data_IF_857374754184
#
_entry.id   IF_857374754184
#
_cell.length_a   1.000
_cell.length_b   1.000
_cell.length_c   1.000
_cell.angle_alpha   90.00
_cell.angle_beta   90.00
_cell.angle_gamma   90.00
#
_symmetry.space_group_name_H-M   'P 1'
#
loop_
_entity.id
_entity.type
_entity.pdbx_description
1 polymer ?
#
# COMPACT_ATOMS: atom_id res chain seq x y z
N UNK A 1 8.67 26.15 32.97
CA UNK A 1 8.96 24.84 32.22
C UNK A 1 10.44 24.46 32.86
N UNK A 2 10.66 23.24 33.11
CA UNK A 2 11.94 22.67 33.54
C UNK A 2 12.97 22.40 32.57
N UNK A 3 13.84 23.25 32.91
CA UNK A 3 14.80 23.69 31.75
C UNK A 3 15.90 22.30 31.58
N UNK A 4 15.65 21.44 32.81
CA UNK A 4 16.44 19.87 32.03
C UNK A 4 15.73 19.39 32.08
N UNK A 5 14.60 19.25 31.53
CA UNK A 5 14.32 18.36 30.69
C UNK A 5 14.45 18.50 29.17
N UNK A 6 15.50 19.60 29.00
CA UNK A 6 15.63 19.73 27.73
C UNK A 6 17.29 19.92 27.65
N UNK A 7 17.69 19.04 28.73
CA UNK A 7 19.34 19.26 28.92
C UNK A 7 20.03 20.35 28.93
N UNK A 8 18.83 21.67 29.12
CA UNK A 8 19.68 23.00 29.55
C UNK A 8 20.28 23.06 30.69
N UNK A 9 21.60 23.85 30.69
CA UNK A 9 22.27 23.74 32.59
C UNK A 9 21.50 25.04 32.74
N UNK A 10 21.11 26.20 32.02
CA UNK A 10 20.60 27.30 32.59
C UNK A 10 19.64 27.89 31.92
N UNK A 11 18.33 28.76 32.88
CA UNK A 11 17.38 29.18 32.06
C UNK A 11 17.68 30.80 31.28
N UNK A 12 18.78 31.13 31.31
CA UNK A 12 19.15 32.02 30.38
C UNK A 12 18.65 32.40 29.44
N UNK A 13 18.50 33.71 28.93
CA UNK A 13 17.66 33.99 27.49
C UNK A 13 18.81 34.05 26.32
N UNK A 14 19.89 34.17 26.79
CA UNK A 14 21.14 33.71 25.80
C UNK A 14 21.39 32.30 25.80
N UNK A 15 21.19 31.62 26.49
CA UNK A 15 21.46 30.05 26.39
C UNK A 15 20.63 29.64 25.53
N UNK A 16 19.25 29.72 26.05
CA UNK A 16 18.14 29.42 25.18
C UNK A 16 18.09 29.47 23.92
N UNK A 17 18.45 30.95 23.68
CA UNK A 17 18.36 31.39 22.09
C UNK A 17 19.50 30.78 21.05
N UNK A 18 20.71 30.96 22.15
CA UNK A 18 21.81 29.57 21.39
C UNK A 18 21.22 28.27 20.86
N UNK A 19 20.36 27.77 22.22
CA UNK A 19 20.33 26.09 22.27
C UNK A 19 19.28 26.30 21.16
N UNK A 20 18.36 27.16 20.53
CA UNK A 20 17.10 26.84 19.95
C UNK A 20 17.97 26.80 18.62
N UNK A 21 18.89 27.99 18.34
CA UNK A 21 19.53 27.98 16.80
C UNK A 21 20.04 27.09 16.71
N UNK A 22 20.81 26.11 17.74
CA UNK A 22 21.55 25.09 17.32
C UNK A 22 20.95 23.89 16.52
N UNK A 23 19.54 24.26 17.08
CA UNK A 23 18.45 22.86 17.19
C UNK A 23 17.86 22.99 15.91
N UNK A 24 17.04 24.06 15.34
CA UNK A 24 16.78 24.55 14.16
C UNK A 24 18.00 24.46 12.87
N UNK A 25 19.10 24.90 13.40
CA UNK A 25 20.30 24.58 12.45
C UNK A 25 20.66 22.64 11.93
N UNK A 26 20.56 21.91 13.19
CA UNK A 26 20.88 20.69 13.32
C UNK A 26 19.54 20.03 12.44
N UNK A 27 18.02 20.14 12.75
CA UNK A 27 16.87 19.77 12.25
C UNK A 27 16.88 20.16 10.34
N UNK A 28 17.14 21.70 9.97
CA UNK A 28 17.19 21.85 8.89
C UNK A 28 18.60 21.28 8.24
N UNK A 29 19.39 20.51 8.54
CA UNK A 29 20.82 19.78 8.25
C UNK A 29 20.18 18.67 7.84
N UNK A 30 19.74 18.29 8.69
CA UNK A 30 18.97 16.41 8.68
C UNK A 30 18.04 16.49 7.97
N UNK A 31 16.89 17.56 7.57
CA UNK A 31 16.00 17.43 6.60
C UNK A 31 16.84 17.77 5.19
N UNK A 32 17.51 18.31 5.10
CA UNK A 32 18.50 19.03 3.91
C UNK A 32 18.91 17.39 3.49
N UNK A 33 19.46 16.80 3.91
CA UNK A 33 20.56 15.51 4.34
C UNK A 33 19.79 14.62 3.49
N UNK A 34 18.09 14.84 3.80
CA UNK A 34 17.22 14.09 3.25
C UNK A 34 16.52 14.13 1.90
N UNK A 35 17.12 15.16 1.42
CA UNK A 35 16.80 15.83 0.16
C UNK A 35 15.36 16.29 0.06
N UNK A 36 14.81 16.58 1.23
CA UNK A 36 13.43 17.46 1.38
C UNK A 36 13.42 18.85 1.39
N UNK A 37 14.78 19.22 1.47
CA UNK A 37 14.46 20.79 1.42
C UNK A 37 15.92 21.30 1.00
N UNK A 38 16.03 22.44 -0.10
CA UNK A 38 17.07 23.33 -0.28
C UNK A 38 17.04 24.70 0.49
N UNK A 39 18.53 24.86 0.82
CA UNK A 39 18.94 26.41 1.23
C UNK A 39 18.88 27.34 0.29
N UNK A 40 18.80 28.01 -0.03
CA UNK A 40 18.99 28.79 -1.13
C UNK A 40 20.21 30.00 -0.92
N UNK A 41 20.98 30.17 -2.21
CA UNK A 41 22.15 31.03 -2.14
C UNK A 41 22.15 31.87 -1.18
N UNK A 42 21.16 32.57 -0.54
CA UNK A 42 21.35 33.71 0.58
C UNK A 42 21.71 33.15 1.93
N UNK A 43 21.48 32.25 2.21
CA UNK A 43 21.56 31.01 3.29
C UNK A 43 20.44 31.57 4.40
N UNK A 44 19.20 32.39 4.08
CA UNK A 44 18.23 32.82 4.82
C UNK A 44 16.71 31.77 3.93
N UNK A 45 16.93 31.55 2.98
CA UNK A 45 15.36 31.35 2.33
C UNK A 45 15.82 29.76 2.50
N UNK A 46 14.43 29.30 2.68
CA UNK A 46 13.90 27.88 2.65
C UNK A 46 13.43 27.24 1.07
N UNK A 47 13.25 26.36 0.25
CA UNK A 47 12.76 25.69 -0.63
C UNK A 47 12.27 24.32 -0.39
N UNK A 48 10.98 23.86 -0.21
CA UNK A 48 10.90 22.52 -0.41
C UNK A 48 11.13 21.74 -1.64
N UNK A 49 11.93 20.37 -1.33
CA UNK A 49 12.16 20.15 -2.60
C UNK A 49 10.97 18.94 -2.89
N UNK A 50 11.00 18.12 -4.36
CA UNK A 50 9.75 17.06 -4.15
C UNK A 50 9.76 16.11 -3.01
N UNK A 51 10.69 15.72 -2.69
CA UNK A 51 10.59 14.75 -1.47
C UNK A 51 9.82 15.33 -0.61
N UNK A 52 10.29 16.51 0.24
CA UNK A 52 9.62 16.95 1.26
C UNK A 52 8.31 17.30 1.13
N UNK A 53 7.56 17.32 -0.64
CA UNK A 53 6.25 17.90 -0.61
C UNK A 53 5.44 16.30 -0.50
N UNK A 54 6.51 15.44 -1.15
CA UNK A 54 5.83 13.94 -0.91
C UNK A 54 5.59 13.56 0.54
N UNK A 55 6.40 13.66 1.25
CA UNK A 55 6.80 13.93 2.97
C UNK A 55 5.75 14.79 3.65
N UNK A 56 5.46 15.55 2.99
CA UNK A 56 4.56 16.33 4.05
C UNK A 56 2.76 16.14 3.61
N UNK A 57 2.41 15.51 2.23
CA UNK A 57 1.51 15.32 1.66
C UNK A 57 1.06 13.92 2.35
N UNK A 58 2.15 12.76 2.07
CA UNK A 58 1.62 11.23 3.07
C UNK A 58 1.75 11.53 4.33
N UNK A 59 2.13 12.51 5.10
CA UNK A 59 2.47 12.17 7.00
C UNK A 59 3.57 11.37 7.23
N UNK A 60 4.35 11.20 6.13
CA UNK A 60 5.62 9.98 6.36
C UNK A 60 6.93 11.02 6.97
N UNK A 61 7.53 10.37 7.64
CA UNK A 61 8.89 10.43 8.62
C UNK A 61 9.72 11.05 7.07
N UNK A 62 10.89 12.02 7.14
CA UNK A 62 11.84 11.84 6.05
C UNK A 62 12.92 11.08 5.78
N UNK A 63 13.16 10.63 6.90
CA UNK A 63 13.99 9.11 7.10
C UNK A 63 13.78 7.87 5.91
N UNK A 64 12.41 8.02 6.12
CA UNK A 64 11.45 6.96 5.14
C UNK A 64 11.24 7.14 3.59
N UNK A 65 11.44 8.46 3.43
CA UNK A 65 11.06 9.03 1.99
C UNK A 65 12.90 8.99 1.10
N UNK A 66 13.67 9.16 2.79
CA UNK A 66 15.15 9.57 1.89
C UNK A 66 15.58 7.70 1.65
N UNK A 67 14.85 6.91 2.28
CA UNK A 67 15.55 5.44 2.36
C UNK A 67 14.57 5.13 1.39
N UNK A 68 13.55 5.37 0.53
CA UNK A 68 13.04 5.24 -0.68
C UNK A 68 13.84 5.36 -1.74
N UNK A 69 14.44 6.46 -1.76
CA UNK A 69 15.38 7.31 -2.60
C UNK A 69 16.71 6.26 -2.83
N UNK A 70 17.33 5.74 -1.56
CA UNK A 70 18.10 4.88 -1.55
C UNK A 70 18.22 3.56 -2.39
N UNK A 71 17.01 2.82 -1.59
CA UNK A 71 16.99 1.91 -1.86
C UNK A 71 15.60 1.57 -3.08
N UNK A 72 14.85 2.30 -3.64
CA UNK A 72 14.52 1.84 -5.05
C UNK A 72 15.30 1.91 -5.88
N UNK A 73 15.09 1.39 -7.18
CA UNK A 73 15.33 1.69 -8.59
C UNK A 73 14.15 2.01 -9.27
N UNK A 74 15.36 1.49 -10.73
CA UNK A 74 14.45 1.78 -12.21
C UNK A 74 13.66 0.31 -12.28
N UNK A 75 14.61 -0.72 -11.80
CA UNK A 75 14.10 -2.49 -11.84
C UNK A 75 13.57 -3.50 -10.37
N UNK A 76 13.22 -2.45 -9.45
CA UNK A 76 12.66 -2.97 -8.17
C UNK A 76 11.78 -4.25 -8.20
N UNK A 77 11.82 -5.65 -8.18
CA UNK A 77 11.27 -6.82 -8.11
C UNK A 77 9.81 -6.26 -7.09
N UNK A 78 8.58 -6.86 -7.33
CA UNK A 78 7.53 -7.13 -6.47
C UNK A 78 7.61 -6.96 -4.38
N UNK A 79 8.50 -8.27 -4.62
CA UNK A 79 9.25 -8.74 -3.06
C UNK A 79 10.46 -7.45 -2.84
N UNK A 80 11.41 -7.01 -3.77
CA UNK A 80 11.86 -5.63 -3.06
C UNK A 80 11.27 -4.62 -2.57
N UNK A 81 9.81 -4.42 -3.31
CA UNK A 81 9.60 -3.41 -2.53
C UNK A 81 8.52 -3.79 -1.46
N UNK A 82 8.09 -5.15 -1.53
CA UNK A 82 7.45 -5.62 -0.13
C UNK A 82 8.19 -5.33 0.92
N UNK A 83 9.99 -5.91 1.07
CA UNK A 83 10.54 -5.50 1.43
C UNK A 83 10.94 -3.66 2.03
N UNK A 84 11.27 -3.19 1.06
CA UNK A 84 11.39 -1.47 1.47
C UNK A 84 10.01 -1.08 2.28
N UNK A 85 9.37 -1.48 1.91
CA UNK A 85 7.74 -1.13 2.88
C UNK A 85 8.04 -1.69 4.12
N UNK A 86 8.05 -2.61 4.48
CA UNK A 86 8.45 -3.20 5.87
C UNK A 86 9.57 -2.31 6.62
N UNK A 87 10.76 -1.57 5.94
CA UNK A 87 11.74 -1.11 6.57
C UNK A 87 11.43 -0.23 6.57
N UNK A 88 10.28 0.79 6.76
CA UNK A 88 9.58 2.25 6.89
C UNK A 88 9.50 2.38 7.89
N UNK A 89 10.28 4.03 8.16
CA UNK A 89 10.03 4.31 9.72
C UNK A 89 8.88 4.35 10.55
N UNK A 90 7.69 4.42 9.69
CA UNK A 90 6.56 4.39 10.17
C UNK A 90 5.96 3.50 11.19
N UNK A 91 7.17 1.65 10.57
CA UNK A 91 7.24 0.61 11.35
C UNK A 91 7.90 0.15 12.50
N UNK A 92 8.85 1.33 13.06
CA UNK A 92 9.78 1.63 14.03
C UNK A 92 8.92 0.92 15.14
N UNK A 93 7.78 1.88 15.41
CA UNK A 93 6.78 1.48 16.99
C UNK A 93 5.90 0.64 16.73
N UNK A 94 6.25 -0.29 15.73
CA UNK A 94 5.37 -1.88 16.25
C UNK A 94 5.26 -2.64 16.86
N UNK A 95 4.74 -2.86 18.09
CA UNK A 95 4.98 -3.52 19.87
C UNK A 95 5.52 -4.57 19.07
N UNK A 96 7.14 -5.32 19.85
CA UNK A 96 7.37 -6.69 19.98
C UNK A 96 7.23 -6.74 21.24
N UNK A 97 6.50 -7.67 21.43
CA UNK A 97 6.07 -8.06 22.89
C UNK A 97 6.90 -9.27 23.57
N UNK A 98 7.42 -10.26 24.54
CA UNK A 98 8.02 -11.29 25.15
C UNK A 98 7.89 -11.83 24.31
N UNK A 99 8.25 -12.97 24.01
CA UNK A 99 8.23 -14.26 23.09
C UNK A 99 7.58 -14.76 21.56
N UNK A 100 7.82 -13.08 21.61
CA UNK A 100 6.95 -12.86 19.92
C UNK A 100 8.19 -13.43 18.91
N UNK A 101 9.27 -13.80 19.12
CA UNK A 101 10.33 -14.01 19.09
C UNK A 101 10.49 -15.32 18.21
N UNK A 102 9.61 -16.20 19.21
CA UNK A 102 9.46 -17.47 19.01
C UNK A 102 8.37 -18.63 18.20
N UNK A 103 7.38 -16.90 17.78
CA UNK A 103 6.41 -16.93 17.12
C UNK A 103 6.26 -16.58 16.00
N UNK A 104 7.37 -15.64 15.67
CA UNK A 104 7.62 -15.53 14.45
C UNK A 104 8.42 -16.28 13.78
N UNK A 105 9.13 -16.94 14.31
CA UNK A 105 10.29 -18.40 13.50
C UNK A 105 9.40 -19.44 13.36
N UNK A 106 7.83 -19.47 14.02
CA UNK A 106 6.99 -20.83 13.86
C UNK A 106 6.10 -19.95 12.70
N UNK A 107 5.42 -19.00 12.27
CA UNK A 107 5.06 -18.05 11.25
C UNK A 107 6.00 -18.11 9.69
N UNK A 108 7.27 -17.55 10.13
CA UNK A 108 8.53 -17.29 8.98
C UNK A 108 8.45 -18.75 7.89
N UNK A 109 8.41 -19.77 8.35
CA UNK A 109 9.04 -21.02 7.06
C UNK A 109 7.82 -21.59 6.57
N UNK A 110 6.06 -20.64 6.71
CA UNK A 110 5.38 -20.52 5.88
C UNK A 110 4.69 -19.71 5.41
N UNK A 111 5.96 -18.54 5.16
CA UNK A 111 5.60 -17.51 4.13
C UNK A 111 6.60 -17.94 2.76
N UNK A 112 6.11 -17.48 1.63
CA UNK A 112 6.92 -17.25 0.42
C UNK A 112 8.48 -16.97 0.21
N UNK A 113 8.40 -15.46 1.14
CA UNK A 113 9.43 -15.36 1.39
C UNK A 113 10.11 -15.15 2.16
N UNK A 114 11.65 -14.79 2.27
CA UNK A 114 12.82 -15.69 3.38
C UNK A 114 12.50 -14.54 4.12
N UNK A 115 12.21 -15.13 5.74
CA UNK A 115 12.56 -13.76 6.71
C UNK A 115 13.89 -14.29 6.92
N UNK A 116 14.60 -12.97 8.00
CA UNK A 116 15.69 -13.14 8.20
C UNK A 116 15.46 -13.50 9.55
N UNK A 117 16.48 -14.65 10.10
CA UNK A 117 16.29 -15.42 11.45
C UNK A 117 16.73 -14.74 12.46
N UNK A 118 17.73 -13.79 11.87
CA UNK A 118 18.47 -12.97 13.49
C UNK A 118 18.06 -11.82 13.43
N UNK A 119 16.79 -11.32 13.12
CA UNK A 119 16.24 -10.07 13.65
C UNK A 119 14.26 -10.24 13.98
N UNK A 120 14.25 -11.30 14.48
CA UNK A 120 12.93 -11.71 14.31
C UNK A 120 12.01 -11.00 15.95
N UNK A 121 13.02 -10.34 16.66
CA UNK A 121 13.20 -9.48 17.45
C UNK A 121 12.56 -7.96 17.36
N UNK A 122 12.80 -7.77 15.92
CA UNK A 122 12.78 -6.27 15.55
C UNK A 122 11.22 -5.82 14.97
N UNK A 123 11.10 -4.73 14.91
CA UNK A 123 9.43 -4.11 14.51
C UNK A 123 9.28 -4.15 12.88
N UNK A 124 10.55 -3.98 12.27
CA UNK A 124 10.64 -4.11 10.70
C UNK A 124 10.56 -5.39 10.15
N UNK A 125 11.04 -6.64 10.46
CA UNK A 125 10.70 -7.79 10.27
C UNK A 125 9.95 -8.44 11.02
N UNK A 126 8.91 -7.99 12.01
CA UNK A 126 7.31 -8.18 12.55
C UNK A 126 6.40 -7.96 11.27
N UNK A 127 6.44 -6.52 10.73
CA UNK A 127 6.16 -6.00 9.43
C UNK A 127 6.03 -6.68 8.92
N UNK A 128 7.02 -7.13 7.96
CA UNK A 128 7.41 -7.92 6.89
C UNK A 128 6.72 -9.12 6.89
N UNK A 129 6.70 -10.46 8.14
CA UNK A 129 5.93 -10.99 8.34
C UNK A 129 4.73 -10.74 8.41
N UNK A 130 4.25 -10.06 8.99
CA UNK A 130 2.28 -9.63 8.91
C UNK A 130 1.88 -9.28 7.75
N UNK A 131 2.84 -8.47 7.13
CA UNK A 131 2.32 -8.31 5.61
C UNK A 131 2.17 -9.56 4.31
N UNK A 132 3.36 -9.93 4.60
CA UNK A 132 2.92 -11.94 3.73
C UNK A 132 2.17 -12.53 4.72
N UNK A 133 1.64 -12.31 5.51
CA UNK A 133 0.69 -13.33 6.48
C UNK A 133 -0.27 -12.90 5.96
N UNK A 134 -1.02 -11.39 5.66
CA UNK A 134 -2.02 -10.73 5.17
C UNK A 134 -2.03 -11.41 3.90
N UNK A 135 -0.93 -11.25 3.29
CA UNK A 135 -1.60 -11.85 1.66
C UNK A 135 -1.50 -13.50 1.71
N UNK A 136 -1.21 -14.39 2.25
CA UNK A 136 -1.17 -15.36 2.42
C UNK A 136 -2.59 -16.22 3.20
N UNK A 137 -3.31 -15.31 3.83
CA UNK A 137 -4.06 -15.43 4.00
C UNK A 137 -3.99 -16.01 5.64
N UNK A 138 -3.18 -16.42 6.16
CA UNK A 138 -2.37 -17.61 7.26
C UNK A 138 -3.21 -17.10 8.56
N UNK A 139 -3.44 -18.22 9.17
CA UNK A 139 -4.45 -17.94 10.74
C UNK A 139 -3.06 -17.71 11.26
N UNK A 140 -3.33 -16.45 12.09
CA UNK A 140 -2.37 -15.54 12.72
C UNK A 140 -2.51 -16.37 14.61
N UNK A 141 -1.48 -16.35 15.28
CA UNK A 141 -1.48 -17.00 16.50
C UNK A 141 -2.16 -16.74 17.64
N UNK A 142 -2.72 -14.94 17.73
CA UNK A 142 -2.95 -14.62 18.55
C UNK A 142 -4.12 -13.28 18.13
N UNK A 143 -4.97 -12.71 19.13
CA UNK A 143 -5.58 -11.71 18.54
C UNK A 143 -4.35 -10.64 18.68
N UNK A 144 -3.43 -10.31 19.51
CA UNK A 144 -2.60 -9.28 19.28
C UNK A 144 -1.90 -9.27 18.16
N UNK A 145 -1.82 -10.15 17.16
CA UNK A 145 -1.18 -10.15 15.44
C UNK A 145 -2.43 -9.63 14.66
N UNK A 146 -3.26 -10.40 15.08
CA UNK A 146 -4.87 -9.54 14.70
C UNK A 146 -4.71 -7.94 14.25
N UNK A 147 -4.28 -7.61 15.43
CA UNK A 147 -4.47 -5.88 15.72
C UNK A 147 -3.00 -5.37 15.74
N UNK A 148 -1.92 -5.71 15.39
CA UNK A 148 -0.73 -5.24 14.67
C UNK A 148 -0.88 -5.65 13.36
N UNK A 149 -1.66 -6.49 12.65
CA UNK A 149 -1.80 -6.49 11.19
C UNK A 149 -2.19 -5.64 10.79
N UNK A 150 -3.49 -5.18 11.58
CA UNK A 150 -4.55 -3.83 10.97
C UNK A 150 -3.67 -2.59 11.00
N UNK A 151 -2.96 -2.35 12.08
CA UNK A 151 -2.25 -1.17 12.32
C UNK A 151 -1.51 -0.87 11.45
N UNK A 152 -0.39 -2.50 10.60
CA UNK A 152 0.63 -2.45 9.81
C UNK A 152 0.12 -2.16 8.13
N UNK A 153 -1.66 -2.28 8.23
CA UNK A 153 -2.73 -2.42 6.59
C UNK A 153 -2.45 -0.80 6.66
N UNK A 154 -3.02 -0.07 8.37
CA UNK A 154 -3.71 1.28 7.52
C UNK A 154 -2.24 2.40 7.73
N UNK A 155 -1.11 1.60 7.71
CA UNK A 155 0.29 2.81 7.31
C UNK A 155 0.28 2.31 6.05
N UNK A 156 0.31 1.30 5.27
CA UNK A 156 0.68 0.26 4.14
C UNK A 156 0.30 0.93 2.75
N UNK A 157 -1.01 1.93 2.95
CA UNK A 157 -1.34 2.20 1.37
C UNK A 157 -0.88 3.50 1.56
N UNK A 158 -1.15 4.33 2.52
CA UNK A 158 -0.18 5.79 2.44
C UNK A 158 1.11 5.73 2.26
N UNK A 159 1.96 4.80 2.47
CA UNK A 159 3.35 4.53 2.51
C UNK A 159 3.73 4.74 1.05
N UNK A 160 2.60 3.05 0.47
CA UNK A 160 3.05 2.90 -0.98
C UNK A 160 2.68 3.82 -1.99
N UNK A 161 1.48 4.84 -1.50
CA UNK A 161 0.83 5.88 -2.31
C UNK A 161 2.45 6.93 -2.26
N UNK A 162 2.85 7.10 -1.80
CA UNK A 162 4.25 7.96 -1.71
C UNK A 162 5.47 7.26 -2.38
N UNK A 163 5.50 6.21 -2.32
CA UNK A 163 6.61 5.21 -3.20
C UNK A 163 6.10 5.30 -4.51
N UNK A 164 5.00 4.79 -5.31
CA UNK A 164 4.68 5.37 -6.24
C UNK A 164 4.45 6.64 -6.89
N UNK A 165 4.69 8.14 -5.73
CA UNK A 165 4.80 9.08 -6.40
C UNK A 165 5.83 9.81 -6.69
N UNK A 166 6.56 8.91 -5.71
CA UNK A 166 8.63 9.16 -5.82
C UNK A 166 8.99 8.59 -6.75
N UNK A 167 9.28 7.20 -7.36
CA UNK A 167 9.46 6.48 -8.35
C UNK A 167 8.46 7.15 -9.61
N UNK A 168 7.19 7.51 -9.72
CA UNK A 168 6.85 8.54 -10.92
C UNK A 168 7.46 9.88 -11.32
N UNK A 169 7.85 10.57 -10.24
CA UNK A 169 8.45 11.38 -10.25
C UNK A 169 10.29 11.33 -10.73
N UNK A 170 10.51 10.09 -10.62
CA UNK A 170 11.66 9.24 -11.18
C UNK A 170 12.01 8.85 -12.47
N UNK A 171 10.23 8.85 -13.00
CA UNK A 171 10.26 8.70 -14.71
C UNK A 171 10.10 7.09 -14.55
N UNK A 172 10.67 6.25 -13.46
CA UNK A 172 10.71 4.65 -13.64
C UNK A 172 9.28 3.91 -13.63
N UNK A 173 9.14 3.66 -15.03
CA UNK A 173 7.41 3.32 -15.11
C UNK A 173 7.06 1.80 -14.57
N UNK A 174 8.68 0.95 -14.75
CA UNK A 174 8.43 -0.83 -14.25
C UNK A 174 8.44 -0.61 -12.60
N UNK A 175 9.01 -0.15 -11.85
CA UNK A 175 8.77 -0.09 -10.48
C UNK A 175 7.78 0.43 -10.11
N UNK A 176 7.20 1.62 -11.08
CA UNK A 176 5.63 2.14 -10.94
C UNK A 176 4.63 1.12 -11.04
N UNK A 177 5.12 0.52 -11.82
CA UNK A 177 3.89 -1.49 -12.02
C UNK A 177 3.70 -1.81 -10.67
N UNK A 178 5.32 -2.30 -10.74
CA UNK A 178 5.28 -2.98 -9.41
C UNK A 178 4.71 -2.55 -8.44
N UNK A 179 5.06 -1.64 -7.45
CA UNK A 179 4.35 -0.46 -6.37
C UNK A 179 2.71 -0.48 -6.27
N UNK A 180 2.24 -0.36 -7.69
CA UNK A 180 0.83 -0.48 -7.97
C UNK A 180 0.33 -2.05 -7.65
N UNK A 181 0.81 -3.45 -8.03
CA UNK A 181 0.98 -4.57 -8.13
C UNK A 181 0.48 -4.55 -6.55
N UNK A 182 1.75 -4.25 -6.08
CA UNK A 182 1.64 -4.31 -4.47
C UNK A 182 0.84 -3.87 -3.53
N UNK A 183 0.78 -2.68 -4.12
CA UNK A 183 -0.69 -1.66 -3.32
C UNK A 183 -2.03 -2.88 -3.46
N UNK A 184 -2.56 -3.35 -5.07
CA UNK A 184 -3.51 -4.26 -5.49
C UNK A 184 -3.59 -5.25 -4.55
N UNK A 185 -2.14 -6.13 -4.05
CA UNK A 185 -2.05 -7.01 -3.10
C UNK A 185 -2.58 -7.38 -2.29
N UNK A 186 -2.05 -5.70 -1.53
CA UNK A 186 -2.46 -5.83 -0.01
C UNK A 186 -3.93 -5.33 0.42
N UNK A 187 -4.00 -4.80 -0.92
CA UNK A 187 -5.86 -4.45 -0.89
C UNK A 187 -6.71 -5.26 -0.62
N UNK A 188 -6.62 -6.41 -1.79
CA UNK A 188 -7.17 -7.65 -2.16
C UNK A 188 -6.87 -8.91 -1.21
N UNK A 189 -5.69 -8.80 -0.27
CA UNK A 189 -5.04 -9.78 0.50
C UNK A 189 -4.95 -11.02 0.00
N UNK A 190 -3.89 -10.85 -1.19
CA UNK A 190 -3.64 -12.84 -1.91
C UNK A 190 -2.05 -11.86 -2.62
N UNK A 191 -1.35 -12.84 -3.21
CA UNK A 191 -0.51 -13.07 -3.78
C UNK A 191 -1.01 -12.58 -5.59
N UNK A 192 0.18 -11.81 -6.62
CA UNK A 192 -0.29 -12.05 -7.86
C UNK A 192 -0.01 -13.21 -8.46
N UNK A 193 0.20 -14.23 -7.71
CA UNK A 193 0.19 -15.94 -8.45
C UNK A 193 -1.12 -16.31 -8.27
N UNK A 194 -1.77 -15.80 -7.39
CA UNK A 194 -3.10 -16.40 -6.96
C UNK A 194 -3.99 -16.49 -7.59
N UNK A 195 -5.25 -17.19 -7.70
CA UNK A 195 -6.44 -17.27 -8.76
C UNK A 195 -7.35 -16.04 -8.22
N UNK A 196 -7.66 -15.41 -9.54
CA UNK A 196 -8.46 -14.29 -9.52
C UNK A 196 -9.68 -14.32 -8.54
N UNK A 197 -10.08 -15.54 -8.67
CA UNK A 197 -11.32 -15.97 -7.99
C UNK A 197 -11.28 -15.51 -6.54
N UNK A 198 -10.07 -15.47 -5.55
CA UNK A 198 -9.81 -14.97 -4.48
C UNK A 198 -9.94 -13.89 -3.72
N UNK A 199 -10.04 -12.37 -4.83
CA UNK A 199 -10.89 -11.42 -4.74
C UNK A 199 -12.53 -11.42 -4.02
N UNK A 200 -13.18 -13.27 -4.45
CA UNK A 200 -14.58 -12.94 -3.82
C UNK A 200 -14.73 -12.97 -2.32
N UNK A 201 -15.36 -12.52 -1.46
CA UNK A 201 -15.92 -12.68 -0.32
C UNK A 201 -16.11 -14.15 0.06
N UNK A 202 -15.63 -14.75 0.85
CA UNK A 202 -15.77 -16.10 1.39
C UNK A 202 -15.19 -16.76 0.77
N UNK A 203 -14.34 -16.70 -0.30
CA UNK A 203 -13.84 -17.81 -1.16
C UNK A 203 -12.24 -18.15 -0.40
N UNK A 204 -12.14 -19.40 -0.11
CA UNK A 204 -10.65 -20.14 0.01
C UNK A 204 -10.28 -20.61 -0.51
N UNK A 205 -8.84 -21.09 -0.59
CA UNK A 205 -8.13 -21.43 -1.07
C UNK A 205 -8.77 -23.11 -1.84
N UNK A 206 -9.43 -23.83 -0.42
CA UNK A 206 -9.94 -25.09 -0.65
C UNK A 206 -11.18 -24.82 -2.10
N UNK A 207 -11.65 -23.91 -2.20
CA UNK A 207 -12.82 -23.46 -3.15
C UNK A 207 -12.53 -23.34 -4.79
N UNK A 208 -11.67 -22.72 -4.83
CA UNK A 208 -10.55 -22.64 -5.89
C UNK A 208 -11.11 -23.61 -7.45
N UNK A 209 -11.14 -25.26 -6.36
CA UNK A 209 -11.55 -26.14 -7.49
C UNK A 209 -12.68 -25.92 -7.74
N UNK A 210 -13.59 -25.50 -7.39
CA UNK A 210 -14.97 -24.87 -8.41
C UNK A 210 -14.77 -24.08 -9.17
N UNK A 211 -13.76 -23.13 -9.43
CA UNK A 211 -13.70 -22.61 -10.87
C UNK A 211 -12.97 -23.17 -11.56
N UNK A 212 -12.31 -23.95 -11.80
CA UNK A 212 -11.50 -25.02 -12.39
C UNK A 212 -11.71 -24.96 -14.47
N UNK A 213 -13.07 -24.57 -14.38
CA UNK A 213 -13.05 -24.22 -16.19
C UNK A 213 -13.48 -22.94 -15.82
N UNK A 214 -12.50 -21.95 -15.82
CA UNK A 214 -12.79 -20.51 -15.80
C UNK A 214 -11.19 -19.94 -15.32
N UNK A 215 -10.26 -19.28 -16.10
CA UNK A 215 -9.10 -19.12 -16.38
C UNK A 215 -9.02 -17.48 -14.95
N UNK A 216 -10.35 -16.70 -15.45
CA UNK A 216 -10.07 -15.54 -14.83
C UNK A 216 -11.35 -14.90 -14.12
N UNK A 217 -11.71 -13.60 -13.05
CA UNK A 217 -12.57 -13.24 -12.53
C UNK A 217 -13.65 -12.97 -13.83
N UNK A 218 -13.03 -11.79 -14.84
CA UNK A 218 -13.91 -11.21 -15.88
C UNK A 218 -14.39 -12.50 -17.10
N UNK A 219 -13.94 -13.70 -17.06
CA UNK A 219 -14.55 -14.45 -18.21
C UNK A 219 -15.58 -15.18 -17.36
N UNK A 220 -15.53 -15.29 -16.19
CA UNK A 220 -16.62 -15.80 -15.37
C UNK A 220 -18.16 -14.85 -15.27
N UNK A 221 -17.53 -13.85 -14.63
CA UNK A 221 -18.57 -12.30 -15.01
C UNK A 221 -19.22 -12.66 -16.60
N UNK A 222 -18.63 -12.48 -17.79
CA UNK A 222 -18.85 -12.12 -18.73
C UNK A 222 -19.72 -13.48 -19.27
N UNK A 223 -19.76 -14.77 -18.70
CA UNK A 223 -20.08 -15.84 -18.74
C UNK A 223 -21.75 -16.12 -18.14
N UNK A 224 -21.82 -15.34 -16.20
CA UNK A 224 -22.79 -15.20 -15.73
C UNK A 224 -23.66 -14.22 -16.73
N UNK A 225 -23.35 -13.01 -16.85
CA UNK A 225 -24.01 -12.23 -18.10
C UNK A 225 -24.62 -12.81 -19.00
N UNK A 226 -24.48 -14.09 -19.38
CA UNK A 226 -24.57 -14.75 -20.75
C UNK A 226 -25.76 -15.67 -19.98
N UNK A 227 -25.32 -16.43 -19.36
CA UNK A 227 -26.11 -17.72 -18.38
C UNK A 227 -25.94 -17.68 -16.85
N UNK A 228 -26.80 -17.09 -15.89
CA UNK A 228 -26.67 -16.92 -14.93
C UNK A 228 -26.92 -18.45 -14.18
N UNK A 229 -27.68 -19.05 -14.75
CA UNK A 229 -27.69 -20.41 -14.38
C UNK A 229 -26.17 -21.52 -14.36
N UNK A 230 -25.53 -20.85 -14.21
CA UNK A 230 -23.94 -21.63 -14.14
C UNK A 230 -23.75 -20.90 -12.75
N UNK A 231 -23.64 -20.19 -11.98
CA UNK A 231 -23.83 -20.07 -10.69
C UNK A 231 -23.86 -20.97 -9.86
N UNK A 232 -25.24 -21.36 -10.05
CA UNK A 232 -26.62 -21.83 -9.63
C UNK A 232 -25.64 -23.24 -9.45
N UNK A 233 -25.22 -23.95 -10.45
CA UNK A 233 -24.64 -25.21 -10.56
C UNK A 233 -23.36 -25.34 -9.77
N UNK A 234 -22.49 -23.81 -9.63
CA UNK A 234 -21.25 -23.70 -8.92
C UNK A 234 -21.81 -23.98 -7.31
N UNK A 235 -22.43 -22.87 -7.06
CA UNK A 235 -22.77 -23.10 -5.69
C UNK A 235 -23.79 -23.83 -4.75
N UNK A 236 -24.25 -25.03 -5.94
CA UNK A 236 -25.24 -26.25 -5.43
C UNK A 236 -23.77 -27.18 -5.23
N UNK A 237 -22.64 -27.26 -5.58
CA UNK A 237 -21.69 -28.28 -5.49
C UNK A 237 -21.58 -28.04 -3.80
N UNK A 238 -21.64 -29.03 -2.98
CA UNK A 238 -21.52 -29.36 -1.46
C UNK A 238 -20.86 -28.53 -0.66
N UNK A 239 -19.83 -27.97 -1.39
CA UNK A 239 -18.36 -27.88 -0.52
C UNK A 239 -18.81 -26.38 -0.07
N UNK A 240 -19.67 -25.21 -0.27
CA UNK A 240 -20.01 -23.83 0.16
C UNK A 240 -20.34 -24.40 1.64
N UNK A 241 -21.18 -25.29 1.96
CA UNK A 241 -22.02 -25.50 3.23
C UNK A 241 -21.71 -26.32 4.34
N UNK A 242 -20.32 -26.42 4.20
CA UNK A 242 -19.99 -28.20 5.32
C UNK A 242 -18.86 -26.84 6.58
N UNK A 243 -18.46 -26.13 6.10
CA UNK A 243 -16.61 -25.32 6.78
C UNK A 243 -17.48 -23.89 7.69
N UNK A 244 -18.98 -23.75 7.37
CA UNK A 244 -19.28 -22.36 8.19
C UNK A 244 -20.46 -23.28 9.47
N UNK A 245 -20.71 -24.99 9.29
CA UNK A 245 -21.50 -25.52 10.17
C UNK A 245 -21.26 -25.35 11.59
N UNK A 246 -19.86 -24.78 12.41
CA UNK A 246 -19.64 -25.02 13.70
C UNK A 246 -19.89 -23.50 14.61
N UNK A 247 -20.51 -22.96 13.95
CA UNK A 247 -21.16 -21.78 15.02
C UNK A 247 -22.71 -21.25 14.91
N UNK A 248 -23.33 -22.91 15.06
CA UNK A 248 -24.79 -22.51 15.57
C UNK A 248 -25.66 -21.05 15.08
N UNK A 249 -26.22 -21.47 13.89
CA UNK A 249 -27.57 -21.51 13.75
C UNK A 249 -28.12 -21.37 11.99
N UNK A 250 -29.21 -22.22 11.72
CA UNK A 250 -29.89 -22.85 10.41
C UNK A 250 -30.26 -21.78 9.61
N UNK A 251 -29.61 -20.58 9.63
CA UNK A 251 -30.32 -19.49 8.89
C UNK A 251 -29.46 -18.76 8.52
N UNK A 252 -28.20 -18.82 8.26
CA UNK A 252 -27.14 -17.89 7.44
C UNK A 252 -26.66 -18.52 6.13
N UNK A 253 -27.02 -19.47 6.08
CA UNK A 253 -26.48 -20.20 5.22
C UNK A 253 -27.33 -19.76 3.35
N UNK A 254 -28.63 -19.22 3.43
CA UNK A 254 -29.64 -18.59 2.43
C UNK A 254 -28.63 -16.94 2.50
N UNK A 255 -28.28 -16.76 3.89
CA UNK A 255 -28.09 -15.17 3.55
C UNK A 255 -26.55 -14.82 2.89
N UNK A 256 -25.83 -16.19 3.03
CA UNK A 256 -24.53 -16.06 2.71
C UNK A 256 -24.45 -15.99 1.03
N UNK A 257 -25.39 -17.22 0.38
CA UNK A 257 -25.34 -17.04 -0.92
C UNK A 257 -26.40 -15.68 -1.39
N UNK A 258 -27.20 -15.25 -0.93
CA UNK A 258 -28.13 -14.18 -1.25
C UNK A 258 -27.06 -12.90 -1.09
N UNK A 259 -25.97 -12.69 -0.11
CA UNK A 259 -25.07 -11.46 0.30
C UNK A 259 -23.83 -11.95 -1.11
N UNK A 260 -23.49 -13.31 -1.01
CA UNK A 260 -22.90 -13.32 -2.32
C UNK A 260 -23.20 -13.19 -3.46
N UNK A 261 -24.36 -13.63 -3.54
CA UNK A 261 -25.06 -12.74 -5.27
C UNK A 261 -25.29 -11.31 -5.27
N UNK A 262 -26.01 -10.92 -4.12
CA UNK A 262 -25.84 -9.52 -4.22
C UNK A 262 -24.54 -8.69 -4.60
N UNK A 263 -23.29 -8.92 -4.02
CA UNK A 263 -22.59 -7.99 -3.47
C UNK A 263 -21.44 -8.84 -5.05
N UNK A 264 -21.64 -10.25 -5.96
CA UNK A 264 -21.55 -10.09 -7.03
C UNK A 264 -22.20 -9.07 -8.33
N UNK A 265 -23.60 -8.98 -7.88
CA UNK A 265 -24.28 -8.44 -8.76
C UNK A 265 -23.84 -6.38 -8.34
N UNK A 266 -23.23 -6.31 -7.20
CA UNK A 266 -23.04 -4.90 -6.80
C UNK A 266 -21.52 -4.64 -7.05
N UNK A 267 -20.89 -5.88 -7.44
CA UNK A 267 -19.60 -5.37 -7.84
C UNK A 267 -19.23 -5.35 -9.09
N UNK A 268 -20.67 -6.59 -10.25
CA UNK A 268 -20.51 -6.05 -11.76
C UNK A 268 -21.11 -4.93 -12.38
N UNK A 269 -21.65 -4.37 -10.99
CA UNK A 269 -22.35 -2.77 -11.11
C UNK A 269 -21.68 -1.79 -10.97
N UNK A 270 -20.74 -1.87 -10.32
CA UNK A 270 -19.29 -0.98 -9.76
C UNK A 270 -17.87 -1.21 -10.23
N UNK A 271 -17.96 -2.11 -10.72
CA UNK A 271 -16.24 -2.59 -11.61
C UNK A 271 -16.27 -1.33 -12.59
N UNK A 272 -15.58 -0.46 -12.37
CA UNK A 272 -14.94 0.61 -13.19
C UNK A 272 -14.51 -0.17 -14.78
N UNK A 273 -15.93 0.16 -15.35
CA UNK A 273 -15.58 -0.37 -17.09
C UNK A 273 -14.76 1.28 -17.13
N UNK A 274 -13.26 0.55 -17.98
CA UNK A 274 -12.14 1.45 -18.13
C UNK A 274 -12.65 1.45 -19.69
N UNK A 275 -13.02 2.46 -19.79
CA UNK A 275 -13.29 3.39 -21.10
C UNK A 275 -11.66 3.97 -20.64
N UNK A 276 -10.85 3.66 -22.23
CA UNK A 276 -9.46 3.93 -22.31
C UNK A 276 -10.11 5.06 -23.15
N UNK A 277 -10.08 6.77 -23.06
CA UNK A 277 -10.32 7.91 -24.03
C UNK A 277 -9.13 8.29 -23.95
N UNK A 278 -8.31 8.44 -24.99
CA UNK A 278 -7.27 8.69 -24.90
C UNK A 278 -7.74 10.25 -25.90
N UNK A 279 -7.67 11.39 -24.86
CA UNK A 279 -7.61 12.44 -25.35
C UNK A 279 -6.07 13.11 -25.65
N UNK A 280 -5.76 13.49 -26.94
CA UNK A 280 -4.60 14.51 -27.73
C UNK A 280 -5.20 15.69 -27.62
N UNK A 281 -4.29 16.50 -26.91
CA UNK A 281 -4.89 17.73 -27.24
C UNK A 281 -3.42 18.14 -27.78
N UNK A 282 -3.59 18.64 -29.08
CA UNK A 282 -2.76 19.38 -29.33
C UNK A 282 -3.08 21.28 -29.66
N UNK A 283 -2.17 21.40 -29.02
CA UNK A 283 -2.08 23.33 -28.87
C UNK A 283 -1.66 23.49 -30.19
N UNK A 284 -2.66 24.09 -31.28
CA UNK A 284 -2.20 25.03 -32.35
C UNK A 284 -2.33 26.43 -32.08
N UNK A 285 -1.34 27.02 -31.97
CA UNK A 285 -1.28 28.28 -31.54
C UNK A 285 -1.79 29.34 -32.78
N UNK A 286 -3.41 29.65 -32.67
CA UNK A 286 -3.59 30.84 -33.54
C UNK A 286 -3.34 32.32 -33.33
N UNK A 287 -3.07 33.50 -33.58
CA UNK A 287 -2.28 34.60 -33.13
C UNK A 287 -3.00 35.71 -32.40
N UNK A 288 -4.50 34.57 -31.72
CA UNK A 288 -5.05 35.74 -30.90
C UNK A 288 -5.33 35.53 -29.45
N UNK A 289 -4.40 34.41 -28.65
CA UNK A 289 -4.11 34.36 -27.57
C UNK A 289 -5.16 33.64 -26.27
N UNK A 290 -6.44 33.19 -26.94
CA UNK A 290 -6.84 32.78 -25.24
C UNK A 290 -7.16 31.27 -25.05
N UNK A 291 -6.77 30.69 -24.27
CA UNK A 291 -6.86 29.90 -23.39
C UNK A 291 -8.38 29.76 -23.19
N UNK A 292 -8.72 28.63 -23.36
CA UNK A 292 -10.19 28.12 -22.31
C UNK A 292 -9.71 27.21 -21.51
N UNK A 293 -9.63 26.98 -20.06
CA UNK A 293 -9.59 25.96 -18.88
C UNK A 293 -11.13 25.60 -18.50
N UNK A 294 -11.12 24.59 -17.62
CA UNK A 294 -11.34 23.63 -16.23
C UNK A 294 -12.15 22.52 -17.06
N UNK A 295 -12.89 21.65 -16.65
CA UNK A 295 -12.68 21.38 -15.11
C UNK A 295 -12.66 19.96 -14.35
N UNK A 296 -12.09 20.21 -13.20
CA UNK A 296 -12.00 19.28 -12.04
C UNK A 296 -12.39 18.54 -11.68
N UNK A 297 -11.73 17.19 -11.52
CA UNK A 297 -12.10 16.37 -10.41
C UNK A 297 -12.49 14.57 -10.97
N UNK A 298 -11.42 14.19 -11.21
CA UNK A 298 -11.26 12.14 -11.04
C UNK A 298 -9.67 11.84 -11.50
N UNK A 299 -9.14 13.47 -10.87
CA UNK A 299 -7.68 12.85 -11.45
C UNK A 299 -6.86 12.62 -9.98
N UNK A 300 -6.21 11.88 -9.82
CA UNK A 300 -4.72 11.43 -8.92
C UNK A 300 -3.82 10.06 -8.94
N UNK A 301 -5.04 9.40 -8.98
CA UNK A 301 -3.91 7.73 -9.41
C UNK A 301 -4.34 7.51 -10.60
N UNK A 302 -4.69 7.85 -11.77
CA UNK A 302 -4.45 7.51 -13.13
C UNK A 302 -3.66 8.44 -14.19
N UNK A 303 -3.68 9.97 -13.60
CA UNK A 303 -3.35 10.65 -13.83
C UNK A 303 -1.46 10.79 -14.18
N UNK A 304 -1.37 10.27 -12.96
CA UNK A 304 0.28 9.81 -12.62
C UNK A 304 0.77 8.92 -13.68
N UNK A 305 -0.24 7.55 -13.79
CA UNK A 305 0.29 6.75 -14.52
C UNK A 305 -0.15 6.91 -16.24
N UNK A 306 -0.55 8.18 -16.38
CA UNK A 306 -0.15 9.04 -18.13
C UNK A 306 0.82 9.85 -18.06
N UNK A 307 0.90 10.48 -17.12
CA UNK A 307 2.59 11.53 -17.18
C UNK A 307 3.60 10.81 -17.52
N UNK A 308 3.26 9.11 -17.19
CA UNK A 308 4.84 8.68 -17.43
C UNK A 308 4.97 8.30 -19.02
N UNK A 309 3.42 7.81 -19.64
CA UNK A 309 3.18 7.08 -20.69
C UNK A 309 3.31 8.44 -21.52
N UNK A 310 3.51 9.59 -21.46
CA UNK A 310 3.85 10.80 -22.40
C UNK A 310 4.76 10.62 -23.08
N UNK A 311 5.86 10.40 -22.75
CA UNK A 311 7.13 10.30 -22.66
C UNK A 311 7.80 9.67 -24.39
N UNK A 312 7.24 9.13 -24.69
CA UNK A 312 7.03 8.53 -26.10
C UNK A 312 7.17 9.20 -27.15
N UNK A 313 7.92 10.51 -27.27
CA UNK A 313 8.34 11.09 -28.75
C UNK A 313 9.63 12.13 -28.26
#
# INVERSE_FOLDING_TARGET
MVVSYYELDDTDPEHINKYLSALVEKTLREIQSSGCITIAEDNYSIEPETLGRISSYYYLNHATVRMFCEQLSEQSSTEGILKILSDAKEYAELPVRHNEDQLNADLAPKLPLEVNKYTLDDSHTKAYILLQAHLCRCPLPSTDYLTDTKSVMDQAIRVLQAMLDLVADAGWLCTSLQVILVLQMLIQGRWLTDSSFLTLPHINFSQETLFRGYRCLPELMYQYDTKPEILKKIFSQSEFTRQQVDESNVSHDAFHRQEIDCRLKKHVQLLPRIAVAVGLRATAEDGEGRKMNDPLIFMLVVQRLLRMLSGWK
#
